data_IF_200120264541
#
_entry.id   IF_200120264541
#
_cell.length_a   1.000
_cell.length_b   1.000
_cell.length_c   1.000
_cell.angle_alpha   90.00
_cell.angle_beta   90.00
_cell.angle_gamma   90.00
#
_symmetry.space_group_name_H-M   'P 1'
#
loop_
_entity.id
_entity.type
_entity.pdbx_description
1 polymer ?
#
# COMPACT_ATOMS: atom_id res chain seq x y z
N UNK A 1 -24.36 2.44 -13.19
CA UNK A 1 -24.68 1.82 -11.25
C UNK A 1 -25.95 1.70 -11.29
N UNK A 2 -26.17 0.82 -10.13
CA UNK A 2 -27.12 0.09 -10.02
C UNK A 2 -27.92 0.46 -8.98
N UNK A 3 -29.30 1.35 -9.18
CA UNK A 3 -30.94 2.14 -8.76
C UNK A 3 -30.69 1.31 -6.91
N UNK A 4 -29.88 1.49 -6.44
CA UNK A 4 -30.52 0.50 -4.94
C UNK A 4 -31.85 1.06 -4.11
N UNK A 5 -32.11 2.31 -4.70
CA UNK A 5 -33.35 3.01 -4.01
C UNK A 5 -34.53 2.24 -4.15
N UNK A 6 -34.36 1.10 -5.55
CA UNK A 6 -35.80 -0.03 -5.93
C UNK A 6 -35.65 -1.28 -5.48
N UNK A 7 -36.75 -1.60 -4.54
CA UNK A 7 -36.84 -3.20 -3.69
C UNK A 7 -36.41 -3.92 -4.12
N UNK A 8 -37.22 -3.94 -5.70
CA UNK A 8 -37.15 -5.36 -6.29
C UNK A 8 -35.94 -5.90 -6.89
N UNK A 9 -34.40 -4.61 -6.74
CA UNK A 9 -33.46 -4.98 -7.21
C UNK A 9 -32.72 -5.87 -5.70
N UNK A 10 -33.44 -6.14 -4.78
CA UNK A 10 -32.58 -6.45 -3.54
C UNK A 10 -32.99 -8.13 -3.27
N UNK A 11 -33.66 -8.65 -4.95
CA UNK A 11 -34.48 -10.04 -4.38
C UNK A 11 -33.07 -10.87 -4.81
N UNK A 12 -32.82 -12.15 -4.21
CA UNK A 12 -31.95 -13.23 -4.61
C UNK A 12 -31.19 -13.70 -3.26
N UNK A 13 -30.95 -12.93 -2.14
CA UNK A 13 -30.51 -13.10 -0.61
C UNK A 13 -30.82 -14.91 -0.08
N UNK A 14 -30.72 -15.29 0.54
CA UNK A 14 -31.45 -16.08 1.51
C UNK A 14 -31.93 -15.90 2.76
N UNK A 15 -33.44 -15.73 3.22
CA UNK A 15 -33.22 -15.13 4.11
C UNK A 15 -32.36 -15.76 5.77
N UNK A 16 -32.21 -15.01 6.38
CA UNK A 16 -31.03 -15.21 7.68
C UNK A 16 -29.70 -15.20 7.23
N UNK A 17 -28.92 -14.60 5.92
CA UNK A 17 -28.12 -14.49 5.76
C UNK A 17 -27.19 -13.89 7.11
N UNK A 18 -26.69 -14.13 7.85
CA UNK A 18 -25.30 -13.53 8.90
C UNK A 18 -24.59 -12.66 8.20
N UNK A 19 -24.01 -12.13 8.43
CA UNK A 19 -22.70 -11.21 7.71
C UNK A 19 -21.65 -11.30 9.02
N UNK A 20 -20.96 -12.43 9.20
CA UNK A 20 -19.78 -12.69 9.66
C UNK A 20 -18.67 -11.99 9.43
N UNK A 21 -17.76 -11.72 10.45
CA UNK A 21 -16.72 -11.06 9.97
C UNK A 21 -16.05 -11.69 8.60
N UNK A 22 -16.18 -13.20 8.69
CA UNK A 22 -15.22 -13.59 6.86
C UNK A 22 -15.96 -13.50 5.86
N UNK A 23 -18.02 -13.31 6.26
CA UNK A 23 -18.40 -12.82 5.23
C UNK A 23 -18.46 -11.33 4.79
N UNK A 24 -18.24 -10.43 5.77
CA UNK A 24 -17.91 -8.98 5.65
C UNK A 24 -16.55 -8.91 4.55
N UNK A 25 -15.53 -9.70 5.01
CA UNK A 25 -14.24 -9.80 4.23
C UNK A 25 -14.42 -9.81 2.96
N UNK A 26 -15.40 -10.56 2.91
CA UNK A 26 -15.50 -11.18 1.13
C UNK A 26 -16.40 -10.58 0.19
N UNK A 27 -17.02 -9.39 0.98
CA UNK A 27 -18.33 -8.33 0.64
C UNK A 27 -17.26 -7.14 -0.31
N UNK A 28 -17.26 -7.24 -1.86
CA UNK A 28 -16.30 -6.26 -2.57
C UNK A 28 -16.88 -4.78 -2.52
N UNK A 29 -15.54 -4.28 -2.16
CA UNK A 29 -15.92 -2.75 -2.02
C UNK A 29 -16.37 -2.02 -3.41
N UNK A 30 -17.23 -1.00 -3.65
CA UNK A 30 -17.84 -0.43 -4.87
C UNK A 30 -17.51 1.03 -4.58
N UNK A 31 -16.25 1.19 -5.18
CA UNK A 31 -15.96 2.83 -4.89
C UNK A 31 -16.46 3.76 -5.69
N UNK A 32 -16.46 4.90 -5.28
CA UNK A 32 -17.66 6.09 -5.62
C UNK A 32 -16.39 7.19 -5.93
N UNK A 33 -16.41 7.89 -7.10
CA UNK A 33 -15.46 9.06 -6.98
C UNK A 33 -16.21 10.19 -5.82
N UNK A 34 -15.44 11.39 -4.93
CA UNK A 34 -15.60 11.69 -4.19
C UNK A 34 -16.18 12.62 -4.87
N UNK A 35 -17.15 13.04 -5.15
CA UNK A 35 -17.96 14.12 -6.24
C UNK A 35 -19.54 14.70 -5.51
N UNK A 36 -19.94 16.24 -5.52
CA UNK A 36 -21.02 16.24 -5.47
C UNK A 36 -22.22 15.42 -5.52
N UNK A 37 -22.34 14.91 -6.76
CA UNK A 37 -23.26 14.12 -7.19
C UNK A 37 -23.58 12.94 -6.28
N UNK A 38 -22.13 12.08 -6.21
CA UNK A 38 -22.07 11.09 -5.31
C UNK A 38 -21.96 11.40 -4.20
N UNK A 39 -21.88 12.21 -3.47
CA UNK A 39 -22.22 12.52 -2.39
C UNK A 39 -23.67 13.18 -1.97
N UNK A 40 -24.22 13.62 -2.58
CA UNK A 40 -26.02 13.16 -2.89
C UNK A 40 -26.45 11.96 -3.05
N UNK A 41 -25.94 11.07 -4.11
CA UNK A 41 -26.57 10.03 -4.13
C UNK A 41 -26.19 8.92 -2.86
N UNK A 42 -25.04 8.85 -1.97
CA UNK A 42 -24.42 8.29 -0.96
C UNK A 42 -25.83 9.22 0.25
N UNK A 43 -25.60 10.14 0.07
CA UNK A 43 -26.80 10.91 1.37
C UNK A 43 -28.36 10.54 1.16
N UNK A 44 -28.77 10.60 0.23
CA UNK A 44 -30.29 9.65 -0.62
C UNK A 44 -30.39 8.08 0.15
N UNK A 45 -29.01 7.76 0.15
CA UNK A 45 -28.99 6.18 0.38
C UNK A 45 -29.73 5.80 2.01
N UNK A 46 -28.40 6.90 2.84
CA UNK A 46 -28.53 6.98 3.80
C UNK A 46 -29.83 7.26 4.36
N UNK A 47 -30.81 7.83 4.15
CA UNK A 47 -31.93 9.05 4.18
C UNK A 47 -32.71 7.74 4.06
N UNK A 48 -32.77 7.20 2.95
CA UNK A 48 -33.84 6.01 2.52
C UNK A 48 -33.63 5.07 3.91
N UNK A 49 -32.52 4.46 4.48
CA UNK A 49 -32.17 3.75 5.39
C UNK A 49 -33.37 4.00 6.17
N UNK A 50 -32.61 5.09 6.83
CA UNK A 50 -33.39 5.99 8.30
C UNK A 50 -34.59 5.80 7.71
N UNK A 51 -35.59 6.17 6.78
CA UNK A 51 -36.80 6.17 6.35
C UNK A 51 -37.88 4.63 6.85
N UNK A 52 -36.91 3.79 6.32
CA UNK A 52 -37.39 2.56 6.51
C UNK A 52 -37.18 1.77 7.87
N UNK A 53 -36.47 2.63 8.57
CA UNK A 53 -36.14 2.45 9.88
C UNK A 53 -35.11 0.90 9.62
N UNK A 54 -34.32 1.02 8.97
CA UNK A 54 -32.86 0.02 8.85
C UNK A 54 -32.10 -0.11 10.00
N UNK A 55 -31.82 -1.04 10.73
CA UNK A 55 -31.39 -0.82 11.74
C UNK A 55 -29.47 -0.44 11.76
N UNK A 56 -28.96 0.15 12.58
CA UNK A 56 -27.60 0.53 12.70
C UNK A 56 -27.60 -1.01 12.55
N UNK A 57 -25.86 -1.20 11.87
CA UNK A 57 -25.12 -2.47 12.16
C UNK A 57 -24.29 -2.50 13.35
N UNK A 58 -24.31 -3.06 14.15
CA UNK A 58 -23.54 -2.95 15.34
C UNK A 58 -21.63 -3.11 14.99
N UNK A 59 -20.69 -2.50 15.30
CA UNK A 59 -19.17 -3.04 14.91
C UNK A 59 -18.61 -3.61 16.23
N UNK A 60 -17.91 -4.73 15.55
CA UNK A 60 -16.66 -5.08 16.70
C UNK A 60 -15.80 -3.66 17.39
N UNK A 61 -14.75 -3.97 18.31
CA UNK A 61 -13.62 -3.42 17.85
C UNK A 61 -12.38 -3.15 17.15
N UNK A 62 -12.58 -4.47 16.89
CA UNK A 62 -11.49 -4.18 15.29
C UNK A 62 -12.23 -3.94 13.72
N UNK A 63 -13.52 -3.31 14.15
CA UNK A 63 -13.70 -2.51 12.74
C UNK A 63 -15.09 -3.89 11.89
N UNK A 64 -15.14 -4.85 12.28
CA UNK A 64 -16.23 -6.02 11.69
C UNK A 64 -17.56 -5.55 12.43
N UNK A 65 -18.22 -6.45 11.72
CA UNK A 65 -20.19 -6.69 12.21
C UNK A 65 -19.66 -7.39 12.99
N UNK A 66 -20.60 -7.37 14.59
CA UNK A 66 -20.52 -7.76 15.10
C UNK A 66 -21.95 -9.39 14.96
N UNK A 67 -21.94 -10.57 15.49
CA UNK A 67 -22.79 -11.56 15.49
C UNK A 67 -24.09 -10.98 15.95
N UNK A 68 -23.94 -10.15 16.66
CA UNK A 68 -25.69 -9.74 17.56
C UNK A 68 -26.37 -8.66 16.29
N UNK A 69 -25.60 -8.20 15.44
CA UNK A 69 -26.44 -7.45 14.35
C UNK A 69 -27.39 -8.37 13.72
N UNK A 70 -27.57 -9.70 13.32
CA UNK A 70 -27.90 -10.74 12.88
C UNK A 70 -28.02 -10.50 11.32
N UNK A 71 -26.83 -9.66 11.08
CA UNK A 71 -26.42 -9.35 9.25
C UNK A 71 -27.65 -8.85 9.14
N UNK A 72 -28.22 -7.57 9.65
CA UNK A 72 -28.94 -7.02 9.15
C UNK A 72 -29.43 -5.13 9.44
N UNK A 73 -28.83 -4.23 8.58
CA UNK A 73 -28.32 -3.02 8.85
C UNK A 73 -28.01 -2.83 7.68
N UNK A 74 -27.33 -1.60 8.43
CA UNK A 74 -26.73 -0.74 7.86
C UNK A 74 -25.79 0.60 8.94
N UNK A 75 -24.24 0.53 8.12
CA UNK A 75 -23.25 1.56 8.96
C UNK A 75 -22.76 2.42 8.38
N UNK A 76 -22.24 3.07 8.31
CA UNK A 76 -21.06 4.52 8.22
C UNK A 76 -19.86 4.42 9.06
N UNK A 77 -19.02 4.59 8.24
CA UNK A 77 -17.70 4.56 9.12
C UNK A 77 -16.85 5.82 8.03
N UNK A 78 -15.34 6.22 8.58
CA UNK A 78 -14.40 6.50 7.69
C UNK A 78 -13.22 5.33 7.85
N UNK A 79 -12.68 5.04 6.80
CA UNK A 79 -11.29 4.24 6.32
C UNK A 79 -10.49 5.31 6.41
N UNK A 80 -9.56 5.46 6.78
CA UNK A 80 -8.53 5.90 7.07
C UNK A 80 -9.04 7.63 7.38
N UNK A 81 -7.92 8.40 6.41
CA UNK A 81 -8.43 9.90 6.45
C UNK A 81 -8.98 10.14 4.94
N UNK A 82 -9.18 9.36 4.33
CA UNK A 82 -9.37 10.13 2.92
C UNK A 82 -10.77 8.75 2.37
N UNK A 83 -11.69 8.59 3.16
CA UNK A 83 -12.81 7.40 2.30
C UNK A 83 -14.05 7.35 3.41
N UNK A 84 -15.22 7.26 2.73
CA UNK A 84 -16.02 7.01 3.74
C UNK A 84 -16.64 5.77 3.02
N UNK A 85 -17.11 4.50 4.14
CA UNK A 85 -17.47 3.77 3.74
C UNK A 85 -18.98 3.34 4.02
N UNK A 86 -20.21 3.12 3.81
CA UNK A 86 -21.29 2.85 3.42
C UNK A 86 -21.41 1.11 3.65
N UNK A 87 -21.48 0.37 4.02
CA UNK A 87 -22.11 -0.82 4.50
C UNK A 87 -23.41 -1.19 4.83
N UNK A 88 -24.32 -2.14 3.93
CA UNK A 88 -25.58 -2.33 3.66
C UNK A 88 -25.70 -3.96 4.18
N UNK A 89 -26.49 -4.25 4.86
CA UNK A 89 -26.78 -5.72 4.52
C UNK A 89 -28.39 -5.51 4.78
N UNK A 90 -28.78 -6.33 4.02
CA UNK A 90 -30.57 -6.65 4.00
C UNK A 90 -31.11 -7.86 4.16
N UNK A 91 -32.43 -8.80 3.74
CA UNK A 91 -32.42 -10.06 3.86
C UNK A 91 -32.27 -10.38 2.08
N UNK A 92 -31.88 -9.03 1.40
CA UNK A 92 -31.99 -9.44 -0.31
C UNK A 92 -30.50 -9.44 -0.70
N UNK A 93 -29.74 -8.08 -0.35
CA UNK A 93 -28.31 -7.95 -0.25
C UNK A 93 -27.61 -7.03 -0.13
N UNK A 94 -26.34 -7.31 0.25
CA UNK A 94 -25.16 -6.84 1.07
C UNK A 94 -24.40 -6.44 -0.07
N UNK A 95 -23.76 -4.88 0.69
CA UNK A 95 -22.62 -4.34 -0.29
C UNK A 95 -22.03 -3.40 0.37
N UNK A 96 -21.18 -2.72 0.21
CA UNK A 96 -20.28 -1.80 0.34
C UNK A 96 -19.75 -0.72 -0.40
N UNK A 97 -20.21 0.68 -0.56
CA UNK A 97 -19.91 1.91 -1.23
C UNK A 97 -18.91 2.50 -0.63
N UNK A 98 -18.06 2.51 -0.96
CA UNK A 98 -16.60 3.42 -0.04
C UNK A 98 -16.63 4.74 -1.16
N UNK A 99 -17.29 5.87 -0.55
CA UNK A 99 -17.04 7.36 -1.28
C UNK A 99 -15.40 8.06 -0.98
N UNK A 100 -14.52 8.24 -1.84
CA UNK A 100 -12.82 8.51 -1.93
C UNK A 100 -12.86 9.10 -3.58
N UNK A 101 -11.27 9.91 -3.14
CA UNK A 101 -11.07 10.93 -3.83
C UNK A 101 -9.52 9.65 -4.78
N UNK A 102 -9.88 8.57 -4.21
CA UNK A 102 -8.61 7.45 -4.67
C UNK A 102 -9.59 6.07 -4.90
N UNK A 103 -9.94 6.42 -6.19
CA UNK A 103 -11.08 5.00 -6.30
C UNK A 103 -10.16 3.61 -6.74
N UNK A 104 -9.06 3.66 -7.49
CA UNK A 104 -8.33 2.64 -7.75
C UNK A 104 -7.84 2.39 -6.24
N UNK A 105 -7.52 2.83 -4.99
CA UNK A 105 -7.21 2.33 -4.01
C UNK A 105 -8.47 1.42 -3.07
N UNK A 106 -9.49 1.59 -3.27
CA UNK A 106 -10.34 1.02 -2.98
C UNK A 106 -11.73 -0.02 -4.06
N UNK A 107 -11.26 -0.05 -5.55
CA UNK A 107 -11.71 -0.87 -6.08
C UNK A 107 -10.82 -2.77 -5.78
N UNK A 108 -11.77 -2.87 -5.11
CA UNK A 108 -11.26 -4.65 -4.52
C UNK A 108 -11.76 -5.27 -6.13
N UNK A 109 -12.56 -5.49 -7.02
CA UNK A 109 -12.39 -6.11 -8.25
C UNK A 109 -10.81 -6.13 -9.17
N UNK A 110 -10.12 -5.33 -8.83
CA UNK A 110 -8.57 -4.93 -9.40
C UNK A 110 -7.50 -4.79 -8.19
N UNK A 111 -7.77 -4.80 -7.08
CA UNK A 111 -6.85 -4.93 -6.26
C UNK A 111 -6.26 -6.07 -5.03
N UNK A 112 -5.21 -6.78 -5.35
CA UNK A 112 -4.72 -7.16 -4.32
C UNK A 112 -4.62 -6.85 -3.49
N UNK A 113 -5.65 -7.49 -1.97
CA UNK A 113 -4.76 -6.57 -0.85
C UNK A 113 -3.55 -7.39 0.16
N UNK A 114 -3.46 -7.09 0.85
CA UNK A 114 -1.99 -7.40 1.63
C UNK A 114 -2.54 -8.95 1.98
N UNK A 115 -3.64 -9.42 2.18
CA UNK A 115 -3.90 -10.61 2.34
C UNK A 115 -3.97 -11.40 1.25
N UNK A 116 -4.67 -10.98 0.03
CA UNK A 116 -4.68 -11.70 -1.13
C UNK A 116 -2.71 -11.74 -1.42
N UNK A 117 -2.45 -10.78 -1.65
CA UNK A 117 -0.94 -10.61 -1.73
C UNK A 117 0.06 -12.01 -1.22
N UNK A 118 -0.17 -12.22 0.49
CA UNK A 118 0.37 -13.13 1.08
C UNK A 118 -0.17 -14.65 0.81
N UNK A 119 -1.77 -14.86 0.37
CA UNK A 119 -1.93 -16.33 -0.09
C UNK A 119 -1.86 -16.86 -1.44
N UNK A 120 -1.15 -15.79 -2.31
CA UNK A 120 -0.92 -15.72 -3.52
C UNK A 120 0.69 -16.61 -3.42
N UNK A 121 1.55 -15.67 -2.44
CA UNK A 121 2.58 -16.15 -1.88
C UNK A 121 2.98 -17.49 -1.09
N UNK A 122 1.77 -17.81 -0.26
CA UNK A 122 1.50 -18.76 -0.06
C UNK A 122 1.57 -20.13 -0.92
N UNK A 123 0.56 -19.78 -1.57
CA UNK A 123 0.29 -20.73 -2.26
C UNK A 123 1.51 -21.35 -3.95
N UNK A 124 2.51 -20.37 -3.80
CA UNK A 124 3.55 -20.62 -4.92
C UNK A 124 4.40 -21.27 -3.70
N UNK A 125 5.18 -21.03 -2.72
CA UNK A 125 5.80 -21.90 -1.92
C UNK A 125 5.10 -22.89 -1.57
N UNK A 126 3.98 -23.21 -1.02
CA UNK A 126 3.24 -24.99 -1.14
C UNK A 126 3.56 -25.91 -2.56
N UNK A 127 3.60 -25.40 -3.52
CA UNK A 127 3.87 -25.58 -4.57
C UNK A 127 5.63 -26.44 -4.38
N UNK A 128 6.23 -25.52 -3.99
CA UNK A 128 7.61 -25.94 -3.61
C UNK A 128 8.27 -26.78 -2.46
N UNK A 129 6.87 -27.54 -1.72
CA UNK A 129 6.40 -28.07 -0.47
C UNK A 129 7.22 -27.30 0.83
N UNK A 130 7.07 -25.43 0.31
CA UNK A 130 7.55 -24.60 1.54
C UNK A 130 6.28 -24.75 2.61
N UNK A 131 5.91 -25.00 3.48
CA UNK A 131 4.82 -24.42 4.49
C UNK A 131 5.39 -23.33 5.44
N UNK A 132 4.51 -21.81 5.05
CA UNK A 132 5.05 -21.03 5.83
C UNK A 132 4.30 -21.00 7.41
N UNK A 133 3.89 -21.81 7.94
CA UNK A 133 3.53 -22.58 8.95
C UNK A 133 4.07 -22.69 10.42
N UNK A 134 5.66 -23.21 8.99
CA UNK A 134 6.89 -23.87 9.72
C UNK A 134 7.72 -22.93 10.03
N UNK A 135 7.50 -21.58 9.87
CA UNK A 135 8.42 -20.49 9.78
C UNK A 135 7.44 -19.20 11.21
N UNK A 136 6.43 -20.30 11.60
CA UNK A 136 5.60 -19.02 12.49
C UNK A 136 6.39 -19.12 13.98
N UNK A 137 6.37 -17.81 14.57
CA UNK A 137 6.71 -18.05 15.86
C UNK A 137 5.66 -17.15 16.70
N UNK A 138 5.49 -17.57 18.16
CA UNK A 138 4.77 -17.03 19.10
C UNK A 138 5.24 -15.55 19.54
N UNK A 139 6.28 -14.88 19.46
CA UNK A 139 6.47 -14.08 20.18
C UNK A 139 6.40 -12.88 18.70
N UNK A 140 6.18 -13.01 17.94
CA UNK A 140 5.91 -12.32 16.44
C UNK A 140 6.08 -10.69 16.78
N UNK A 141 4.89 -10.65 18.22
CA UNK A 141 4.83 -8.77 18.68
C UNK A 141 5.28 -8.43 18.78
N UNK A 142 6.89 -8.99 19.56
CA UNK A 142 7.86 -8.60 20.31
C UNK A 142 9.04 -8.72 18.99
N UNK A 143 9.28 -9.66 18.42
CA UNK A 143 9.95 -9.48 17.02
C UNK A 143 9.65 -7.93 16.16
N UNK A 144 8.18 -7.69 15.80
CA UNK A 144 8.23 -6.26 15.09
C UNK A 144 7.90 -5.02 15.37
N UNK A 145 8.44 -4.99 17.26
CA UNK A 145 8.27 -3.62 17.73
C UNK A 145 9.66 -3.67 18.21
N UNK A 146 10.51 -4.80 18.11
CA UNK A 146 11.73 -4.67 18.68
C UNK A 146 12.95 -4.76 17.94
N UNK A 147 12.65 -5.44 17.03
CA UNK A 147 14.09 -6.03 15.88
C UNK A 147 13.41 -5.97 14.54
N UNK A 148 12.55 -5.49 13.96
CA UNK A 148 12.32 -4.81 12.78
C UNK A 148 12.67 -3.42 12.67
N UNK A 149 13.97 -3.30 11.91
CA UNK A 149 14.70 -1.86 11.29
C UNK A 149 13.17 -0.99 10.69
N UNK A 150 13.54 0.15 10.71
CA UNK A 150 12.92 1.46 10.20
C UNK A 150 13.46 0.99 8.47
N UNK A 151 13.11 1.04 7.25
CA UNK A 151 13.32 1.53 6.02
C UNK A 151 13.83 2.45 5.49
N UNK A 152 15.13 2.57 4.96
CA UNK A 152 15.89 3.26 4.86
C UNK A 152 15.74 4.31 4.12
N UNK A 153 14.82 5.47 4.60
CA UNK A 153 14.35 6.11 4.07
C UNK A 153 15.01 7.52 4.64
N UNK A 154 16.04 7.99 4.25
CA UNK A 154 16.45 9.09 4.58
C UNK A 154 17.47 9.74 4.03
N UNK A 155 17.99 11.08 4.36
CA UNK A 155 19.11 12.15 3.95
C UNK A 155 20.47 11.66 3.93
N UNK A 156 21.75 11.74 3.46
CA UNK A 156 22.51 11.77 3.56
C UNK A 156 23.25 12.80 4.50
N UNK A 157 24.24 12.80 5.01
CA UNK A 157 25.27 13.91 5.59
C UNK A 157 25.50 15.06 5.10
N UNK A 158 25.88 14.46 3.53
CA UNK A 158 25.92 15.22 2.68
C UNK A 158 25.19 16.04 1.13
N UNK A 159 23.65 15.74 1.51
CA UNK A 159 22.33 16.14 1.17
C UNK A 159 22.56 17.58 1.24
N UNK A 160 22.00 18.35 1.11
CA UNK A 160 21.66 19.95 1.24
C UNK A 160 20.47 20.09 0.84
N UNK A 161 18.85 20.22 1.70
CA UNK A 161 17.52 20.58 1.00
C UNK A 161 17.59 21.65 0.11
N UNK A 162 16.53 21.40 -0.83
CA UNK A 162 16.17 22.61 -1.82
C UNK A 162 17.62 23.03 -2.96
N UNK A 163 19.03 22.02 -2.56
CA UNK A 163 19.76 22.51 -3.57
C UNK A 163 19.82 21.90 -4.61
N UNK A 164 20.27 22.55 -5.89
CA UNK A 164 19.91 21.53 -6.82
C UNK A 164 21.43 20.79 -7.20
N UNK A 165 21.63 19.61 -7.77
CA UNK A 165 22.47 18.54 -7.57
C UNK A 165 22.84 18.35 -9.45
N UNK A 166 24.06 18.03 -9.85
CA UNK A 166 23.80 17.76 -11.78
C UNK A 166 24.57 16.32 -11.52
N UNK A 167 24.19 15.43 -13.09
CA UNK A 167 25.07 14.78 -12.77
C UNK A 167 25.00 13.64 -11.84
N UNK A 168 23.65 13.41 -11.28
CA UNK A 168 23.32 11.91 -10.24
C UNK A 168 22.67 11.21 -10.97
N UNK A 169 23.69 10.02 -10.36
CA UNK A 169 22.90 8.83 -10.25
C UNK A 169 22.03 8.13 -9.27
N UNK A 170 21.01 7.04 -9.80
CA UNK A 170 20.71 6.30 -8.90
C UNK A 170 20.73 4.98 -9.36
N UNK A 171 21.10 4.07 -8.49
CA UNK A 171 20.77 2.97 -8.19
C UNK A 171 19.83 2.07 -7.32
N UNK A 172 19.36 1.15 -8.00
CA UNK A 172 17.80 0.43 -7.29
C UNK A 172 18.15 -1.10 -7.17
N UNK A 173 17.50 -1.47 -5.67
CA UNK A 173 17.51 -3.07 -5.60
C UNK A 173 16.42 -3.71 -6.22
N UNK A 174 16.54 -4.60 -7.19
CA UNK A 174 15.27 -5.27 -7.54
C UNK A 174 15.12 -6.41 -6.59
N UNK A 175 13.49 -6.25 -6.62
CA UNK A 175 12.20 -7.08 -5.39
C UNK A 175 12.87 -6.97 -4.46
N UNK A 176 13.82 -5.95 -4.02
CA UNK A 176 14.51 -6.01 -2.50
C UNK A 176 14.42 -6.59 -1.55
N UNK A 177 12.70 -6.71 -0.78
CA UNK A 177 12.83 -7.89 0.46
C UNK A 177 12.60 -8.87 0.07
N UNK A 178 11.98 -9.40 -1.18
CA UNK A 178 11.90 -10.91 -1.96
C UNK A 178 13.84 -11.41 -1.74
N UNK A 179 14.43 -10.84 -2.32
CA UNK A 179 15.81 -10.78 -2.13
C UNK A 179 16.41 -11.00 -1.00
N UNK A 180 16.17 -10.21 0.10
CA UNK A 180 16.44 -10.15 1.37
C UNK A 180 15.95 -11.29 2.31
N UNK A 181 14.88 -11.82 1.75
CA UNK A 181 14.06 -13.13 2.23
C UNK A 181 14.78 -14.15 1.63
N UNK A 182 15.65 -14.24 0.49
CA UNK A 182 15.88 -15.15 -0.16
C UNK A 182 17.42 -15.43 0.21
N UNK A 183 18.00 -14.46 1.09
CA UNK A 183 19.57 -14.27 0.97
C UNK A 183 19.51 -15.14 2.82
N UNK A 184 18.59 -15.07 3.84
CA UNK A 184 18.17 -15.16 5.40
C UNK A 184 17.47 -16.35 5.06
N UNK A 185 16.82 -16.99 3.96
CA UNK A 185 16.05 -18.09 3.62
C UNK A 185 16.17 -19.02 2.20
N UNK A 186 17.69 -19.33 2.12
CA UNK A 186 17.62 -19.99 1.04
C UNK A 186 16.80 -20.67 0.09
N UNK A 187 16.30 -21.82 0.49
CA UNK A 187 15.05 -23.13 0.59
C UNK A 187 14.01 -21.79 0.07
N UNK A 188 13.74 -20.90 -0.14
CA UNK A 188 12.55 -19.64 -0.32
C UNK A 188 13.08 -19.10 -1.58
N UNK A 189 14.31 -19.02 -2.29
CA UNK A 189 14.93 -18.63 -3.18
C UNK A 189 14.40 -19.15 -4.38
N UNK A 190 14.53 -20.21 -4.55
CA UNK A 190 13.65 -20.64 -5.96
C UNK A 190 12.46 -20.04 -6.38
N UNK A 191 11.40 -20.32 -5.29
CA UNK A 191 9.89 -19.90 -5.23
C UNK A 191 9.87 -18.20 -5.72
N UNK A 192 10.50 -17.25 -5.22
CA UNK A 192 10.94 -16.22 -5.06
C UNK A 192 11.40 -15.78 -6.66
N UNK A 193 12.49 -16.14 -6.93
CA UNK A 193 12.86 -16.27 -8.44
C UNK A 193 11.58 -16.52 -9.28
N UNK A 194 11.06 -17.47 -9.32
CA UNK A 194 10.38 -17.87 -10.23
C UNK A 194 8.95 -16.94 -10.17
N UNK A 195 8.61 -16.44 -9.07
CA UNK A 195 7.54 -15.34 -9.42
C UNK A 195 8.05 -14.25 -9.74
N UNK A 196 9.45 -13.63 -9.36
CA UNK A 196 10.20 -12.21 -10.02
C UNK A 196 10.33 -12.46 -11.28
N UNK A 197 10.12 -13.37 -12.28
CA UNK A 197 10.68 -13.85 -13.33
C UNK A 197 9.47 -13.71 -14.52
N UNK A 198 8.05 -14.61 -13.85
CA UNK A 198 6.72 -14.39 -13.73
C UNK A 198 6.39 -12.75 -14.04
N UNK A 199 6.78 -12.06 -12.84
CA UNK A 199 6.16 -10.67 -12.99
C UNK A 199 7.18 -9.98 -14.24
N UNK A 200 8.54 -10.07 -14.34
CA UNK A 200 9.24 -9.74 -15.63
C UNK A 200 8.55 -10.38 -17.20
N UNK A 201 7.97 -11.03 -16.98
CA UNK A 201 7.67 -12.09 -18.27
C UNK A 201 6.09 -11.12 -18.79
N UNK A 202 5.33 -10.52 -17.85
CA UNK A 202 3.76 -10.64 -17.75
C UNK A 202 3.86 -8.55 -18.56
N UNK A 203 2.98 -8.24 -19.01
CA UNK A 203 2.69 -7.38 -19.51
C UNK A 203 1.86 -6.38 -18.50
N UNK A 204 1.25 -7.17 -17.47
CA UNK A 204 1.28 -6.33 -16.13
C UNK A 204 1.68 -7.04 -14.99
N UNK A 205 2.74 -6.50 -14.48
CA UNK A 205 3.34 -6.70 -13.60
C UNK A 205 2.77 -6.41 -12.25
N UNK A 206 1.96 -5.41 -12.33
CA UNK A 206 1.53 -4.87 -11.32
C UNK A 206 1.14 -6.02 -9.69
N UNK A 207 0.38 -7.11 -10.42
CA UNK A 207 -0.13 -7.80 -9.38
C UNK A 207 1.01 -8.84 -8.55
N UNK A 208 2.00 -9.32 -9.74
CA UNK A 208 3.02 -9.81 -8.80
C UNK A 208 3.96 -9.20 -8.22
N UNK A 209 4.08 -7.93 -8.86
CA UNK A 209 4.91 -6.93 -8.20
C UNK A 209 4.45 -6.43 -6.40
N UNK A 210 3.16 -6.29 -6.67
CA UNK A 210 2.22 -6.09 -5.46
C UNK A 210 2.41 -7.42 -4.32
N UNK A 211 2.52 -8.70 -4.77
CA UNK A 211 2.54 -9.97 -4.43
C UNK A 211 4.15 -10.09 -3.38
N UNK A 212 4.42 -9.54 -4.35
CA UNK A 212 6.27 -9.68 -3.36
C UNK A 212 6.05 -8.62 -2.68
N UNK A 213 6.26 -7.43 -2.42
CA UNK A 213 6.18 -5.93 -1.85
C UNK A 213 4.85 -5.72 -0.48
N UNK A 214 3.86 -6.61 -1.14
CA UNK A 214 2.98 -6.15 0.11
C UNK A 214 3.03 -7.80 0.80
N UNK A 215 3.37 -9.00 0.40
CA UNK A 215 3.14 -10.17 1.01
C UNK A 215 3.92 -10.09 2.40
N UNK A 216 5.07 -9.05 2.37
CA UNK A 216 6.57 -9.06 3.46
C UNK A 216 5.71 -7.97 4.16
N UNK A 217 4.95 -6.73 3.95
CA UNK A 217 4.07 -6.11 5.04
C UNK A 217 3.11 -7.14 5.63
N UNK A 218 2.61 -7.90 5.26
CA UNK A 218 1.71 -8.65 5.89
C UNK A 218 2.52 -9.62 7.07
N UNK A 219 3.07 -10.41 6.55
CA UNK A 219 4.34 -11.02 7.51
C UNK A 219 3.89 -10.26 9.02
N UNK A 220 4.41 -9.06 9.14
CA UNK A 220 4.56 -8.55 10.27
C UNK A 220 2.96 -7.81 10.50
N UNK A 221 2.05 -8.15 9.86
CA UNK A 221 0.73 -8.06 10.47
C UNK A 221 0.00 -8.67 11.61
N UNK A 222 -0.50 -8.04 12.37
CA UNK A 222 -1.51 -8.50 13.19
C UNK A 222 -2.87 -9.82 13.25
N UNK A 223 -2.22 -9.57 11.41
CA UNK A 223 -3.58 -10.52 10.94
C UNK A 223 -3.37 -11.58 10.05
N UNK A 224 -1.42 -11.53 10.34
CA UNK A 224 -1.19 -12.92 9.88
C UNK A 224 -1.19 -13.23 10.63
N UNK A 225 -1.95 -15.09 10.98
CA UNK A 225 -1.89 -15.69 12.13
C UNK A 225 -2.00 -17.08 12.01
N UNK A 226 -1.07 -17.78 12.43
CA UNK A 226 -0.97 -19.30 12.24
C UNK A 226 -0.94 -19.92 13.94
N UNK A 227 -1.76 -20.91 13.93
CA UNK A 227 -2.36 -21.40 15.42
C UNK A 227 -2.49 -20.71 16.45
N UNK A 228 -3.67 -19.21 16.00
CA UNK A 228 -3.69 -18.36 16.93
C UNK A 228 -2.88 -17.43 17.65
N UNK A 229 -1.42 -17.42 17.24
CA UNK A 229 -0.15 -16.48 17.51
C UNK A 229 -0.84 -15.27 16.38
N UNK A 230 -0.52 -14.12 17.06
CA UNK A 230 -0.65 -13.34 15.74
C UNK A 230 0.74 -12.69 15.60
N UNK A 231 0.91 -12.35 14.44
CA UNK A 231 2.02 -11.29 13.95
C UNK A 231 3.19 -12.92 13.68
N UNK A 232 2.39 -14.02 13.37
CA UNK A 232 3.07 -15.12 13.26
C UNK A 232 4.38 -15.38 12.52
N UNK A 233 4.76 -14.79 11.49
CA UNK A 233 5.43 -14.97 10.59
C UNK A 233 6.19 -13.43 10.02
N UNK A 234 6.55 -12.13 11.70
CA UNK A 234 7.00 -11.46 11.78
C UNK A 234 8.66 -11.39 11.87
N UNK A 235 9.26 -12.56 11.41
CA UNK A 235 10.65 -12.82 11.94
C UNK A 235 11.03 -12.83 10.28
N UNK A 236 10.28 -13.10 9.12
CA UNK A 236 10.53 -13.29 7.57
C UNK A 236 10.47 -11.97 7.42
N UNK A 237 9.61 -11.17 7.90
CA UNK A 237 9.56 -9.69 7.73
C UNK A 237 10.91 -9.23 8.20
N UNK A 238 11.02 -9.55 9.64
CA UNK A 238 12.42 -9.01 9.92
C UNK A 238 13.71 -9.27 9.38
N UNK A 239 13.91 -10.41 8.80
CA UNK A 239 14.82 -10.97 7.99
C UNK A 239 15.31 -10.48 6.39
N UNK A 240 13.65 -10.17 5.82
CA UNK A 240 13.70 -9.67 4.85
C UNK A 240 14.29 -8.23 4.40
N UNK A 241 13.66 -7.12 5.83
CA UNK A 241 13.66 -5.97 6.32
C UNK A 241 15.33 -5.57 6.63
N UNK A 242 15.33 -6.27 7.75
CA UNK A 242 17.07 -6.06 8.02
C UNK A 242 17.99 -6.18 7.22
N UNK A 243 17.71 -7.44 6.38
CA UNK A 243 18.75 -7.93 5.07
C UNK A 243 18.89 -6.85 4.09
N UNK A 244 17.67 -6.28 3.47
CA UNK A 244 17.48 -5.04 2.83
C UNK A 244 18.53 -3.89 3.24
N UNK A 245 18.45 -3.20 4.76
CA UNK A 245 18.99 -2.24 5.16
C UNK A 245 20.39 -2.29 5.30
N UNK A 246 20.77 -3.69 5.41
CA UNK A 246 22.51 -4.33 5.56
C UNK A 246 22.85 -4.23 4.37
N UNK A 247 22.26 -4.70 2.87
CA UNK A 247 22.60 -4.26 1.87
C UNK A 247 22.91 -3.23 1.06
N UNK A 248 21.52 -2.24 1.65
CA UNK A 248 22.12 -0.75 1.28
C UNK A 248 23.13 -0.36 2.31
N UNK A 249 23.27 -0.46 3.22
CA UNK A 249 24.51 0.13 3.83
C UNK A 249 25.63 -0.53 3.66
N UNK A 250 25.64 -1.87 2.91
CA UNK A 250 26.88 -2.33 2.56
C UNK A 250 27.53 -1.71 0.55
N UNK A 251 26.50 -1.38 0.45
CA UNK A 251 26.90 -0.57 -1.15
C UNK A 251 27.04 0.91 -1.08
N UNK A 252 25.94 1.46 0.71
CA UNK A 252 26.94 2.66 1.03
C UNK A 252 28.22 2.55 0.96
N UNK A 253 29.08 2.17 1.51
CA UNK A 253 30.41 1.71 1.71
C UNK A 253 31.13 1.47 0.41
N UNK A 254 30.99 0.75 -0.30
CA UNK A 254 31.04 0.66 -1.77
C UNK A 254 31.52 1.97 -2.30
N UNK A 255 30.20 2.46 -2.63
CA UNK A 255 30.12 4.12 -2.95
C UNK A 255 31.20 5.05 -2.64
N UNK A 256 31.07 5.22 -1.01
CA UNK A 256 32.28 6.26 -0.24
C UNK A 256 33.46 5.34 -0.54
N UNK A 257 33.75 4.12 -0.58
CA UNK A 257 35.39 3.68 -1.11
C UNK A 257 35.75 3.97 -2.52
N UNK A 258 35.19 4.21 -3.22
CA UNK A 258 34.86 4.71 -4.54
C UNK A 258 35.04 5.84 -4.87
N UNK A 259 34.66 6.70 -3.55
CA UNK A 259 34.78 8.30 -3.98
C UNK A 259 33.44 9.00 -4.02
N UNK A 260 32.45 8.23 -4.30
CA UNK A 260 31.36 8.82 -4.72
C UNK A 260 30.52 9.06 -3.46
N UNK A 261 29.57 10.47 -4.08
CA UNK A 261 28.68 10.61 -2.72
C UNK A 261 27.63 10.49 -2.48
N UNK A 262 26.60 9.47 -1.21
CA UNK A 262 25.42 9.53 -1.63
C UNK A 262 25.03 10.21 -1.27
N UNK A 263 23.41 10.63 -1.42
CA UNK A 263 22.83 11.76 -1.24
C UNK A 263 20.97 11.43 -0.64
N UNK A 264 20.22 10.20 -0.83
CA UNK A 264 19.27 10.12 -0.41
C UNK A 264 19.28 8.44 -0.55
N UNK A 265 18.33 7.93 -0.03
CA UNK A 265 18.21 6.49 0.50
C UNK A 265 16.66 6.62 0.39
N UNK A 266 16.23 5.60 -0.59
CA UNK A 266 14.56 5.39 -0.63
C UNK A 266 14.43 4.13 -0.60
N UNK A 267 14.45 2.93 0.72
CA UNK A 267 14.07 2.16 0.84
C UNK A 267 14.85 1.17 0.28
N UNK A 268 15.09 0.89 -0.94
CA UNK A 268 15.49 -0.33 -1.90
C UNK A 268 17.15 0.65 -2.74
N UNK A 269 17.14 2.35 -3.03
CA UNK A 269 17.71 2.94 -4.07
C UNK A 269 18.63 3.91 -3.42
N UNK A 270 19.30 4.14 -3.67
CA UNK A 270 20.45 5.21 -3.64
C UNK A 270 20.48 6.54 -4.85
N UNK A 271 20.65 7.67 -3.86
CA UNK A 271 20.90 8.77 -5.24
C UNK A 271 22.43 9.28 -4.96
N UNK A 272 23.35 9.09 -5.77
CA UNK A 272 24.59 9.49 -5.56
C UNK A 272 25.15 10.36 -6.70
N UNK A 273 26.45 11.04 -6.14
CA UNK A 273 27.45 11.81 -7.28
C UNK A 273 28.41 11.00 -7.03
N UNK A 274 29.27 11.08 -8.02
CA UNK A 274 30.29 10.66 -8.81
C UNK A 274 30.26 9.92 -9.95
N UNK A 275 31.56 8.89 -9.88
CA UNK A 275 31.38 8.28 -11.30
C UNK A 275 30.09 7.32 -11.18
N UNK A 276 29.83 6.24 -11.97
CA UNK A 276 28.72 5.71 -12.35
C UNK A 276 29.40 4.31 -11.52
N UNK A 277 28.92 3.89 -10.68
CA UNK A 277 29.71 2.40 -9.75
C UNK A 277 28.61 1.48 -10.47
N UNK A 278 29.28 0.64 -11.29
CA UNK A 278 29.04 -0.80 -11.66
C UNK A 278 29.42 -1.46 -11.88
N UNK A 279 30.47 -2.02 -10.15
CA UNK A 279 30.81 -3.67 -9.70
C UNK A 279 30.58 -3.40 -8.41
N UNK A 280 30.10 -4.42 -7.59
CA UNK A 280 29.94 -4.37 -6.50
C UNK A 280 29.63 -5.99 -5.91
N UNK A 281 29.44 -6.34 -4.47
CA UNK A 281 28.86 -7.31 -4.08
C UNK A 281 27.51 -8.23 -4.13
N UNK A 282 26.74 -6.90 -4.76
CA UNK A 282 25.82 -7.16 -5.30
C UNK A 282 24.65 -6.48 -6.14
N UNK A 283 25.95 -6.05 -7.28
CA UNK A 283 25.78 -5.54 -8.23
C UNK A 283 24.88 -6.84 -9.87
N UNK A 284 24.18 -6.13 -10.46
CA UNK A 284 23.46 -6.90 -11.49
C UNK A 284 22.02 -7.24 -11.44
N UNK A 285 21.85 -8.26 -12.42
CA UNK A 285 20.15 -8.95 -12.49
C UNK A 285 20.02 -9.57 -11.65
N UNK A 286 18.68 -9.79 -11.33
CA UNK A 286 18.16 -10.31 -10.56
C UNK A 286 17.32 -10.60 -9.30
N UNK A 287 16.64 -10.96 -8.50
CA UNK A 287 15.73 -10.98 -7.22
C UNK A 287 17.27 -10.68 -5.97
N UNK A 288 17.02 -9.01 -5.62
CA UNK A 288 17.91 -8.79 -4.86
C UNK A 288 18.93 -8.26 -5.10
N UNK A 289 19.47 -8.18 -6.32
CA UNK A 289 20.42 -7.18 -7.17
C UNK A 289 20.61 -6.21 -7.54
N UNK A 290 21.57 -5.25 -7.45
CA UNK A 290 20.80 -3.69 -7.72
C UNK A 290 21.93 -3.53 -9.42
N UNK A 291 21.46 -2.47 -9.88
CA UNK A 291 21.60 -1.50 -11.02
C UNK A 291 21.74 -0.34 -11.46
N UNK A 292 22.29 0.32 -11.93
CA UNK A 292 21.34 1.87 -11.96
C UNK A 292 20.47 2.02 -12.70
N UNK A 293 19.47 2.48 -12.77
CA UNK A 293 18.39 2.41 -13.15
C UNK A 293 18.01 4.04 -13.79
N UNK A 294 18.50 5.30 -12.93
CA UNK A 294 18.22 6.66 -13.61
C UNK A 294 20.04 7.41 -13.62
N UNK A 295 19.77 8.35 -14.88
CA UNK A 295 21.04 9.25 -14.82
C UNK A 295 20.49 10.28 -14.97
N UNK A 296 20.59 11.56 -13.92
CA UNK A 296 19.55 12.72 -13.76
C UNK A 296 20.59 13.53 -13.77
N UNK A 297 20.49 14.63 -14.31
CA UNK A 297 21.10 15.41 -15.29
C UNK A 297 21.07 16.65 -14.34
N UNK A 298 19.60 16.47 -13.52
CA UNK A 298 19.43 17.41 -12.55
C UNK A 298 18.79 16.88 -11.50
N UNK A 299 18.85 16.85 -10.09
CA UNK A 299 17.96 16.17 -9.36
C UNK A 299 18.42 17.68 -8.24
N UNK A 300 17.02 17.26 -7.33
CA UNK A 300 16.49 18.34 -6.25
C UNK A 300 15.78 17.52 -5.18
N UNK A 301 15.80 17.87 -3.87
CA UNK A 301 15.49 17.27 -2.78
C UNK A 301 14.49 17.91 -1.95
N UNK A 302 13.32 18.22 -2.09
CA UNK A 302 12.56 19.16 -0.67
C UNK A 302 12.50 18.49 0.42
N UNK A 303 12.07 16.88 0.58
CA UNK A 303 12.03 16.55 1.75
C UNK A 303 12.44 14.96 0.98
N UNK A 304 12.88 14.04 2.44
CA UNK A 304 13.27 12.58 1.97
C UNK A 304 12.16 11.91 1.14
N UNK A 305 10.61 12.09 0.93
CA UNK A 305 9.54 11.78 0.43
C UNK A 305 9.04 12.67 -0.82
N UNK A 306 9.84 14.04 -0.85
CA UNK A 306 9.57 14.64 -1.78
C UNK A 306 10.68 15.31 -2.88
N UNK A 307 11.20 14.48 -4.21
CA UNK A 307 12.30 15.56 -4.64
C UNK A 307 12.16 15.60 -6.09
N UNK A 308 12.35 16.00 -7.19
CA UNK A 308 11.99 16.12 -8.39
C UNK A 308 13.70 16.03 -9.11
N UNK A 309 13.85 15.49 -10.52
CA UNK A 309 14.84 14.70 -11.23
C UNK A 309 14.34 15.46 -12.68
N UNK A 310 15.62 15.43 -13.30
CA UNK A 310 15.69 15.61 -14.96
C UNK A 310 16.51 14.75 -15.55
N UNK A 311 16.11 13.10 -16.27
CA UNK A 311 16.78 12.67 -16.92
C UNK A 311 16.70 12.83 -17.99
N UNK A 312 17.17 11.62 -18.94
CA UNK A 312 16.69 11.43 -20.62
C UNK A 312 15.21 11.36 -21.13
N UNK A 313 14.12 10.92 -20.21
CA UNK A 313 13.16 10.63 -20.14
C UNK A 313 12.25 12.27 -20.38
N UNK A 314 12.42 12.79 -19.84
CA UNK A 314 12.59 14.17 -18.95
C UNK A 314 12.16 14.36 -17.69
N UNK A 315 11.35 15.31 -17.38
CA UNK A 315 11.21 15.42 -15.70
C UNK A 315 10.04 14.63 -15.28
N UNK A 316 10.61 13.91 -13.83
CA UNK A 316 9.94 13.38 -12.76
C UNK A 316 9.81 14.23 -11.61
N UNK A 317 8.95 14.69 -11.15
CA UNK A 317 8.51 14.66 -9.65
C UNK A 317 8.04 13.69 -9.19
N UNK A 318 8.50 13.41 -8.17
CA UNK A 318 8.40 11.92 -6.91
C UNK A 318 7.93 13.29 -5.65
N UNK A 319 6.58 12.33 -5.24
CA UNK A 319 6.31 12.98 -3.59
C UNK A 319 5.22 12.08 -3.29
N UNK A 320 5.50 11.80 -2.42
CA UNK A 320 4.65 10.70 -1.35
C UNK A 320 3.01 11.82 -1.01
N UNK A 321 1.67 11.04 -1.70
CA UNK A 321 0.32 11.45 -1.81
C UNK A 321 0.18 12.22 -2.36
N UNK A 322 -1.24 12.95 -2.20
CA UNK A 322 -1.46 14.00 -3.14
C UNK A 322 -1.36 15.40 -2.95
N UNK A 323 -1.28 16.15 -3.86
CA UNK A 323 -1.29 17.63 -3.04
C UNK A 323 -2.63 18.58 -3.82
N UNK A 324 -2.31 19.65 -3.69
CA UNK A 324 -3.47 20.78 -4.05
C UNK A 324 -3.23 21.22 -5.60
N UNK A 325 -1.55 20.84 -6.15
CA UNK A 325 -1.28 20.66 -7.45
C UNK A 325 -2.24 20.05 -8.45
N UNK A 326 -1.91 18.44 -8.05
CA UNK A 326 -2.72 16.96 -8.52
C UNK A 326 -4.05 17.33 -8.59
N UNK A 327 -4.83 18.55 -8.08
CA UNK A 327 -6.37 18.95 -8.02
C UNK A 327 -6.31 19.38 -10.07
N UNK A 328 -5.42 20.32 -9.78
CA UNK A 328 -4.79 21.13 -11.06
C UNK A 328 -4.83 20.93 -11.82
N UNK A 329 -3.10 19.98 -12.38
CA UNK A 329 -2.64 19.99 -12.65
C UNK A 329 -1.90 18.34 -13.09
N UNK A 330 -2.02 17.66 -13.90
CA UNK A 330 -1.67 16.40 -13.56
C UNK A 330 -0.27 15.89 -13.62
N UNK A 331 0.48 14.78 -13.07
CA UNK A 331 1.77 14.86 -12.43
C UNK A 331 2.67 14.71 -13.91
N UNK A 332 2.14 14.34 -14.80
CA UNK A 332 3.01 14.40 -16.18
C UNK A 332 3.33 15.47 -17.32
N UNK A 333 2.16 16.55 -16.42
CA UNK A 333 2.19 17.98 -17.12
C UNK A 333 2.99 19.02 -16.10
N UNK A 334 3.47 18.40 -15.39
CA UNK A 334 3.91 19.54 -13.86
C UNK A 334 5.80 19.39 -14.55
N UNK A 335 5.89 20.72 -14.39
CA UNK A 335 7.21 21.54 -14.35
C UNK A 335 8.80 21.31 -13.76
N UNK A 336 9.53 21.43 -13.76
CA UNK A 336 10.64 21.66 -12.67
C UNK A 336 10.44 22.88 -11.68
N UNK A 337 10.13 22.46 -10.42
CA UNK A 337 9.93 23.71 -9.22
C UNK A 337 8.38 23.34 -8.87
N UNK A 338 7.68 22.57 -9.70
CA UNK A 338 6.00 22.38 -9.35
C UNK A 338 5.98 21.74 -7.91
N UNK A 339 6.89 20.84 -7.63
CA UNK A 339 6.61 19.73 -6.38
C UNK A 339 6.96 21.13 -5.25
N UNK A 340 7.34 22.35 -5.20
CA UNK A 340 7.72 23.22 -4.17
C UNK A 340 6.59 24.19 -4.19
N UNK A 341 5.81 24.04 -5.00
CA UNK A 341 4.22 25.30 -4.68
C UNK A 341 3.25 24.05 -4.44
N UNK A 342 3.60 22.90 -4.10
CA UNK A 342 2.43 21.97 -3.38
C UNK A 342 3.05 22.38 -1.61
N UNK A 343 1.42 23.48 -0.81
CA UNK A 343 1.36 23.48 0.43
C UNK A 343 0.75 21.91 0.87
N UNK A 344 0.95 21.42 1.84
CA UNK A 344 0.40 20.20 2.16
C UNK A 344 -1.38 20.32 2.20
N UNK A 345 -1.85 18.61 1.93
CA UNK A 345 -2.96 18.86 1.80
C UNK A 345 -3.80 19.32 2.65
N UNK A 346 -4.55 20.59 2.37
CA UNK A 346 -5.78 20.86 2.89
C UNK A 346 -7.12 20.23 2.67
N UNK A 347 -7.01 18.87 1.50
CA UNK A 347 -8.24 18.16 0.91
C UNK A 347 -8.60 17.31 1.96
N UNK A 348 -8.34 16.71 3.02
CA UNK A 348 -8.29 16.25 3.94
C UNK A 348 -9.40 17.10 4.77
N UNK A 349 -9.28 18.08 4.87
CA UNK A 349 -9.88 19.10 5.87
C UNK A 349 -11.59 19.59 5.00
N UNK A 350 -11.65 19.38 3.44
CA UNK A 350 -13.07 19.51 3.11
C UNK A 350 -13.64 18.18 2.96
N UNK A 351 -12.92 17.27 2.82
CA UNK A 351 -13.42 15.74 3.04
C UNK A 351 -13.77 15.69 4.70
N UNK A 352 -12.89 15.86 5.50
CA UNK A 352 -13.59 16.26 6.35
C UNK A 352 -14.70 16.24 6.95
N UNK A 353 -14.74 17.91 6.85
CA UNK A 353 -15.71 18.96 7.14
C UNK A 353 -17.34 18.36 6.41
N UNK A 354 -16.85 17.64 5.28
CA UNK A 354 -18.14 17.20 4.22
C UNK A 354 -18.61 15.29 5.34
N UNK A 355 -17.54 15.23 5.68
CA UNK A 355 -17.69 13.35 6.75
C UNK A 355 -18.56 13.83 7.74
N UNK A 356 -18.17 15.30 8.11
CA UNK A 356 -18.18 15.44 9.55
C UNK A 356 -19.93 15.94 9.35
N UNK A 357 -20.34 16.51 8.60
CA UNK A 357 -21.66 16.46 7.91
C UNK A 357 -22.65 15.61 7.70
N UNK A 358 -22.08 14.35 7.29
CA UNK A 358 -22.57 13.08 7.15
C UNK A 358 -22.68 12.41 8.65
N UNK A 359 -22.11 12.97 9.59
CA UNK A 359 -21.99 12.70 10.69
C UNK A 359 -22.77 13.18 11.83
N UNK A 360 -22.34 14.20 12.05
CA UNK A 360 -23.78 15.53 12.84
C UNK A 360 -25.26 15.47 12.35
N UNK A 361 -25.39 14.96 11.11
CA UNK A 361 -27.11 14.30 10.99
C UNK A 361 -27.61 13.77 11.02
N UNK A 362 -26.27 12.54 12.08
CA UNK A 362 -26.75 11.09 13.03
C UNK A 362 -26.95 11.53 14.22
N UNK A 363 -26.61 12.13 14.64
CA UNK A 363 -26.24 12.67 16.73
C UNK A 363 -27.45 13.33 16.62
N UNK A 364 -28.41 14.41 15.44
CA UNK A 364 -29.66 15.02 16.15
C UNK A 364 -30.63 14.15 15.70
#
# INVERSE_FOLDING_TARGET
MKDFTNRSEFTGMPKGHQVTWMNYMNIPRIPMKFTEENVDKFNKQIQYFKSIKLPKLVRTPSGGIAKRSYGYGWDVRKIGNSAIELTVTTWYSTYRLVLTNNVDKYDEATKLTGCKAFMMMRNEFNKDGIELKDYAVDNGKEIKDKEIEDPMIKASEFLEFNKVYNNVHHLDFHSSYPGGLANKHPEMRKTLERIYEKRKASDDDSQLKLALDASIGYFQSKYCTVDKHKYALANLARDAINDNNERIRNVTNELLEAGCVPLLYNTDGIWYIGDELNSGRDYGKGIGKWENDHFATKFRVKSVRAYEYIDEDGYHPVQSGRTKLDEIKPRTEWEWGDIYQTGGVKKYALMNDQVDEIYTEEEK
#
